data_IF_130356765386
#
_entry.id   IF_130356765386
#
_cell.length_a   1.000
_cell.length_b   1.000
_cell.length_c   1.000
_cell.angle_alpha   90.00
_cell.angle_beta   90.00
_cell.angle_gamma   90.00
#
_symmetry.space_group_name_H-M   'P 1'
#
loop_
_entity.id
_entity.type
_entity.pdbx_description
1 polymer ?
#
# COMPACT_ATOMS: atom_id res chain seq x y z
N UNK A 1 -12.49 -9.20 9.73
CA UNK A 1 -10.64 -8.48 9.99
C UNK A 1 -10.60 -8.87 11.36
N UNK A 2 -9.78 -9.28 12.01
CA UNK A 2 -9.41 -9.51 13.33
C UNK A 2 -8.40 -8.89 14.05
N UNK A 3 -8.20 -7.86 14.82
CA UNK A 3 -7.39 -7.29 15.39
C UNK A 3 -7.94 -5.62 14.91
N UNK A 4 -6.78 -4.64 15.83
CA UNK A 4 -7.17 -3.26 14.99
C UNK A 4 -5.98 -2.63 14.06
N UNK A 5 -5.89 -2.21 13.23
CA UNK A 5 -4.94 -1.52 12.37
C UNK A 5 -5.32 0.17 12.67
N UNK A 6 -3.67 0.95 12.48
CA UNK A 6 -3.45 1.72 12.14
C UNK A 6 -3.63 2.15 10.42
N UNK A 7 -4.39 2.68 9.83
CA UNK A 7 -4.64 2.72 8.66
C UNK A 7 -4.02 4.56 7.96
N UNK A 8 -3.04 4.53 7.48
CA UNK A 8 -2.75 6.07 6.78
C UNK A 8 -3.34 5.66 5.12
N UNK A 9 -4.04 6.96 5.24
CA UNK A 9 -4.42 7.42 3.62
C UNK A 9 -3.95 8.66 2.96
N UNK A 10 -2.93 8.79 2.39
CA UNK A 10 -2.17 9.77 1.83
C UNK A 10 -1.34 10.44 3.42
N UNK A 11 -1.68 11.71 3.96
CA UNK A 11 -1.54 12.07 5.36
C UNK A 11 -2.68 11.87 6.52
N UNK A 12 -3.89 11.35 5.73
CA UNK A 12 -4.76 10.99 7.09
C UNK A 12 -4.64 10.04 7.93
N UNK A 13 -4.56 9.60 9.14
CA UNK A 13 -4.31 8.60 9.88
C UNK A 13 -5.52 8.18 10.78
N UNK A 14 -6.13 6.96 10.55
CA UNK A 14 -7.33 6.69 11.55
C UNK A 14 -7.19 5.10 11.83
N UNK A 15 -7.96 4.48 12.80
CA UNK A 15 -7.97 3.21 13.52
C UNK A 15 -9.08 2.79 12.75
N UNK A 16 -8.83 1.64 12.14
CA UNK A 16 -9.69 0.46 11.51
C UNK A 16 -10.26 -0.64 12.59
N UNK A 17 -10.98 -1.03 13.11
CA UNK A 17 -11.63 -2.43 13.48
C UNK A 17 -12.05 -3.12 13.43
N UNK A 18 -12.53 -4.24 13.68
CA UNK A 18 -12.64 -5.41 13.42
C UNK A 18 -14.18 -5.61 12.84
N UNK A 19 -14.44 -5.30 11.20
CA UNK A 19 -15.64 -5.79 10.91
C UNK A 19 -15.85 -4.54 9.89
N UNK A 20 -14.94 -3.27 10.59
CA UNK A 20 -14.84 -2.12 9.11
C UNK A 20 -14.68 -2.30 8.00
N UNK A 21 -14.85 -1.83 7.17
CA UNK A 21 -13.94 -1.61 5.55
C UNK A 21 -13.60 -0.23 5.17
N UNK A 22 -12.27 -0.02 4.42
CA UNK A 22 -11.61 0.91 4.00
C UNK A 22 -11.09 0.88 2.82
N UNK A 23 -11.80 1.84 2.39
CA UNK A 23 -11.87 2.08 0.83
C UNK A 23 -10.54 3.17 0.35
N UNK A 24 -9.34 2.52 -0.62
CA UNK A 24 -8.33 3.64 -1.06
C UNK A 24 -8.23 3.48 -2.19
N UNK A 25 -8.25 4.87 -2.23
CA UNK A 25 -8.57 5.48 -4.00
C UNK A 25 -7.31 5.21 -4.73
N UNK A 26 -7.56 4.69 -6.08
CA UNK A 26 -6.54 4.51 -7.19
C UNK A 26 -5.22 5.70 -7.02
N UNK A 27 -4.05 4.85 -6.70
CA UNK A 27 -2.83 5.43 -7.21
C UNK A 27 -2.63 6.28 -5.52
N UNK A 28 -3.50 6.49 -4.45
CA UNK A 28 -3.64 7.04 -3.31
C UNK A 28 -1.84 6.10 -2.73
N UNK A 29 -1.38 6.89 -2.00
CA UNK A 29 -0.28 6.23 -1.03
C UNK A 29 -1.21 5.92 0.39
N UNK A 30 -1.13 4.65 0.63
CA UNK A 30 -1.43 4.19 1.87
C UNK A 30 -0.40 2.96 2.28
N UNK A 31 -1.00 3.07 3.39
CA UNK A 31 -0.51 1.66 4.34
C UNK A 31 -1.32 1.36 5.61
N UNK A 32 -1.08 0.24 6.08
CA UNK A 32 -2.11 -0.45 7.27
C UNK A 32 -1.04 -1.17 8.21
N UNK A 33 -1.02 -0.85 9.33
CA UNK A 33 -0.03 -1.41 10.27
C UNK A 33 -0.65 -1.59 11.86
N UNK A 34 -0.64 -3.18 12.44
CA UNK A 34 -1.14 -3.49 13.34
C UNK A 34 -1.10 -1.84 14.48
N UNK A 35 -1.95 -2.13 15.60
CA UNK A 35 -1.75 -1.15 16.52
C UNK A 35 -0.65 -2.19 17.70
N UNK A 36 -1.24 -3.02 18.14
CA UNK A 36 0.06 -3.63 18.53
C UNK A 36 0.81 -4.74 17.94
N UNK A 37 2.34 -4.73 18.52
CA UNK A 37 3.37 -5.53 17.99
C UNK A 37 2.54 -6.82 17.99
N UNK A 38 2.78 -7.80 17.24
CA UNK A 38 2.61 -9.42 16.79
C UNK A 38 1.76 -10.03 16.98
N UNK A 39 0.18 -8.97 16.65
CA UNK A 39 -1.09 -9.20 16.75
C UNK A 39 -1.53 -10.30 15.29
N UNK A 40 -1.92 -10.98 15.49
CA UNK A 40 -1.86 -11.58 13.99
C UNK A 40 -3.23 -10.95 13.61
N UNK A 41 -2.51 -10.23 11.69
CA UNK A 41 -4.34 -9.61 11.21
C UNK A 41 -4.60 -10.66 10.48
N UNK A 42 -6.06 -10.49 10.02
CA UNK A 42 -6.83 -10.91 9.34
C UNK A 42 -7.58 -10.11 8.28
N UNK A 43 -7.07 -9.72 7.11
CA UNK A 43 -7.93 -8.90 6.50
C UNK A 43 -8.45 -9.30 4.79
N UNK A 44 -9.29 -9.28 4.12
CA UNK A 44 -9.73 -8.98 2.95
C UNK A 44 -9.85 -7.81 1.81
N UNK A 45 -9.30 -8.42 0.49
CA UNK A 45 -9.10 -6.98 0.14
C UNK A 45 -9.66 -7.26 -1.72
N UNK A 46 -10.23 -6.73 -2.17
CA UNK A 46 -10.65 -6.56 -3.85
C UNK A 46 -9.54 -5.18 -4.22
N UNK A 47 -8.98 -5.44 -4.95
CA UNK A 47 -7.95 -4.64 -5.62
C UNK A 47 -8.51 -4.72 -7.14
N UNK A 48 -8.99 -3.54 -7.91
CA UNK A 48 -9.48 -3.60 -9.05
C UNK A 48 -8.92 -2.21 -9.38
N UNK A 49 -9.09 -1.76 -11.53
CA UNK A 49 -9.04 -0.94 -11.57
C UNK A 49 -10.30 -0.32 -12.02
N UNK A 50 -10.56 1.10 -11.84
CA UNK A 50 -10.82 1.84 -12.03
C UNK A 50 -12.00 1.92 -13.40
N UNK A 51 -11.46 1.41 -14.33
CA UNK A 51 -12.04 0.84 -15.57
C UNK A 51 -12.88 -0.27 -15.53
N UNK A 52 -12.86 -1.36 -14.35
CA UNK A 52 -13.89 -2.56 -14.36
C UNK A 52 -15.42 -1.65 -14.33
N UNK A 53 -15.45 -0.43 -13.84
CA UNK A 53 -16.76 0.19 -13.70
C UNK A 53 -16.79 1.12 -14.63
N UNK A 54 -16.02 1.02 -15.90
CA UNK A 54 -16.64 2.00 -16.77
C UNK A 54 -16.30 1.27 -18.25
N UNK A 55 -16.54 1.87 -19.42
CA UNK A 55 -16.38 1.18 -20.60
C UNK A 55 -15.54 1.97 -21.26
N UNK A 56 -16.20 3.27 -21.35
CA UNK A 56 -15.08 4.29 -22.57
C UNK A 56 -15.25 5.44 -21.47
N UNK A 57 -14.02 5.93 -22.35
CA UNK A 57 -13.72 7.88 -21.36
C UNK A 57 -15.16 8.52 -21.79
N UNK A 58 -15.95 8.45 -22.26
CA UNK A 58 -17.20 8.97 -22.00
C UNK A 58 -18.59 8.15 -21.32
N UNK A 59 -18.60 7.30 -20.71
CA UNK A 59 -18.96 6.92 -20.18
C UNK A 59 -19.49 8.13 -19.06
N UNK A 60 -21.21 7.59 -18.87
CA UNK A 60 -21.68 9.07 -17.74
C UNK A 60 -21.19 8.82 -16.55
N UNK A 61 -21.52 7.45 -16.36
CA UNK A 61 -20.47 7.12 -14.53
C UNK A 61 -19.15 7.47 -14.28
N UNK A 62 -18.33 7.52 -15.83
CA UNK A 62 -16.88 8.05 -15.51
C UNK A 62 -16.72 9.08 -15.74
N UNK A 63 -17.33 10.00 -16.32
CA UNK A 63 -17.28 11.68 -16.19
C UNK A 63 -17.58 12.36 -15.34
N UNK A 64 -19.38 12.02 -14.30
CA UNK A 64 -19.96 12.64 -13.69
C UNK A 64 -19.15 11.86 -11.96
N UNK A 65 -18.45 10.92 -11.69
CA UNK A 65 -18.36 10.62 -10.82
C UNK A 65 -17.19 9.76 -10.39
N UNK A 66 -16.66 8.84 -11.09
CA UNK A 66 -15.50 7.98 -11.05
C UNK A 66 -13.90 9.29 -11.03
N UNK A 67 -14.41 9.91 -12.38
CA UNK A 67 -13.47 10.51 -12.65
C UNK A 67 -13.05 12.04 -11.00
N UNK A 68 -14.25 12.68 -11.12
CA UNK A 68 -14.03 13.77 -10.09
C UNK A 68 -13.58 12.82 -8.60
N UNK A 69 -13.92 11.40 -8.05
CA UNK A 69 -13.00 10.91 -7.26
C UNK A 69 -11.36 10.52 -7.66
N UNK A 70 -11.36 10.28 -8.62
CA UNK A 70 -9.74 9.86 -8.94
C UNK A 70 -8.85 11.51 -8.93
N UNK A 71 -9.76 12.11 -9.33
CA UNK A 71 -8.90 13.65 -9.32
C UNK A 71 -9.40 14.49 -7.81
N UNK A 72 -9.88 13.90 -6.96
CA UNK A 72 -10.02 14.56 -5.46
C UNK A 72 -11.23 15.37 -6.03
N UNK A 73 -11.90 15.43 -6.75
CA UNK A 73 -13.03 16.70 -6.73
C UNK A 73 -14.18 16.63 -5.92
N UNK A 74 -14.10 14.74 -5.97
CA UNK A 74 -15.48 14.11 -4.85
C UNK A 74 -14.71 13.18 -4.13
N UNK A 75 -14.79 13.74 -2.52
CA UNK A 75 -13.96 12.90 -1.50
C UNK A 75 -14.93 11.77 -1.47
N UNK A 76 -15.15 10.51 -0.96
CA UNK A 76 -16.11 9.46 -0.69
C UNK A 76 -15.35 8.97 0.78
N UNK A 77 -16.45 8.49 1.64
CA UNK A 77 -15.98 7.76 3.01
C UNK A 77 -14.73 6.90 2.68
N UNK A 78 -13.56 7.33 3.39
CA UNK A 78 -12.60 6.13 3.15
C UNK A 78 -12.87 4.90 4.54
N UNK A 79 -13.32 5.41 5.93
CA UNK A 79 -13.81 4.52 6.76
C UNK A 79 -14.98 4.17 7.02
N UNK A 80 -15.31 3.15 6.90
CA UNK A 80 -16.99 2.85 6.74
C UNK A 80 -17.32 1.40 7.87
N UNK A 81 -17.70 2.56 8.65
CA UNK A 81 -17.91 2.03 10.43
C UNK A 81 -19.06 0.61 10.33
N UNK A 82 -18.35 -0.33 10.63
CA UNK A 82 -19.52 -1.51 10.75
C UNK A 82 -21.04 -1.37 11.80
N UNK A 83 -22.43 -1.61 11.40
CA UNK A 83 -23.35 -1.57 11.61
C UNK A 83 -23.64 -0.23 11.00
N UNK A 84 -23.55 0.43 10.21
CA UNK A 84 -24.08 1.41 9.38
C UNK A 84 -24.47 0.91 8.21
N UNK A 85 -25.75 1.49 7.58
CA UNK A 85 -26.65 1.72 6.31
C UNK A 85 -25.45 1.38 5.10
N UNK A 86 -24.29 2.49 5.25
CA UNK A 86 -23.49 2.16 3.98
C UNK A 86 -22.22 0.94 4.22
N UNK A 87 -22.15 0.55 5.45
CA UNK A 87 -21.68 -0.68 5.61
C UNK A 87 -22.11 -1.65 5.36
N UNK A 88 -23.59 -1.91 5.53
CA UNK A 88 -24.46 -3.30 5.12
C UNK A 88 -24.06 -3.45 3.70
N UNK A 89 -24.78 -2.03 2.66
CA UNK A 89 -24.32 -1.86 1.43
C UNK A 89 -23.29 -2.11 0.77
N UNK A 90 -22.20 -1.59 1.43
CA UNK A 90 -20.76 -2.14 1.06
C UNK A 90 -20.41 -3.46 1.10
N UNK A 91 -20.83 -4.27 2.20
CA UNK A 91 -20.51 -5.54 2.96
C UNK A 91 -20.82 -6.55 2.09
N UNK A 92 -22.31 -6.40 1.78
CA UNK A 92 -23.20 -7.13 0.93
C UNK A 92 -22.58 -7.33 -0.82
N UNK A 93 -22.15 -5.81 -1.27
CA UNK A 93 -21.60 -6.13 -2.79
C UNK A 93 -19.82 -6.46 -2.50
N UNK A 94 -19.32 -6.57 -1.40
CA UNK A 94 -17.81 -7.19 -1.48
C UNK A 94 -17.78 -8.60 -1.43
N UNK A 95 -19.58 -9.10 -0.45
CA UNK A 95 -19.46 -10.60 -0.64
C UNK A 95 -19.63 -11.18 -1.53
N UNK A 96 -20.92 -10.48 -2.66
CA UNK A 96 -20.86 -10.72 -3.85
C UNK A 96 -19.59 -11.09 -4.82
N UNK A 97 -18.68 -10.07 -4.82
CA UNK A 97 -18.01 -9.98 -6.02
C UNK A 97 -17.03 -11.25 -5.23
N UNK A 98 -16.70 -11.26 -3.84
CA UNK A 98 -15.78 -11.88 -3.23
C UNK A 98 -15.85 -13.41 -3.73
N UNK A 99 -17.19 -13.69 -3.18
CA UNK A 99 -17.64 -15.32 -3.33
C UNK A 99 -17.72 -15.64 -4.82
N UNK A 100 -17.83 -14.66 -6.06
CA UNK A 100 -17.90 -14.56 -7.44
C UNK A 100 -16.51 -15.25 -7.61
N UNK A 101 -15.70 -14.07 -7.04
CA UNK A 101 -14.24 -14.19 -7.70
C UNK A 101 -13.68 -16.04 -7.48
N UNK A 102 -13.89 -15.61 -6.20
CA UNK A 102 -12.99 -17.40 -5.27
C UNK A 102 -13.36 -18.42 -6.32
N UNK A 103 -14.97 -18.48 -6.14
CA UNK A 103 -15.73 -19.67 -7.41
C UNK A 103 -15.76 -19.42 -8.90
N UNK A 104 -15.45 -18.87 -9.44
CA UNK A 104 -15.47 -18.43 -10.77
C UNK A 104 -16.61 -19.24 -11.69
N UNK A 105 -18.39 -19.12 -11.12
CA UNK A 105 -18.72 -20.02 -12.04
C UNK A 105 -19.09 -19.60 -13.37
N UNK A 106 -19.77 -19.97 -14.31
CA UNK A 106 -20.03 -19.22 -16.35
C UNK A 106 -20.18 -18.13 -15.34
N UNK A 107 -20.29 -17.02 -16.49
CA UNK A 107 -19.79 -15.50 -16.47
C UNK A 107 -20.16 -15.22 -15.20
N UNK A 108 -19.22 -15.34 -14.20
CA UNK A 108 -18.94 -14.57 -12.59
C UNK A 108 -18.70 -13.24 -13.17
N UNK A 109 -18.03 -12.73 -14.22
CA UNK A 109 -17.52 -11.34 -14.31
C UNK A 109 -18.99 -10.15 -14.40
N UNK A 110 -20.07 -10.74 -14.56
CA UNK A 110 -21.42 -9.88 -14.34
C UNK A 110 -21.72 -9.54 -13.02
N UNK A 111 -22.02 -10.64 -12.04
CA UNK A 111 -22.29 -10.51 -10.94
C UNK A 111 -21.15 -9.49 -10.15
N UNK A 112 -19.87 -9.63 -10.33
CA UNK A 112 -18.62 -8.88 -10.30
C UNK A 112 -18.65 -8.08 -10.27
N UNK A 113 -19.02 -7.51 -11.66
CA UNK A 113 -18.78 -5.52 -11.58
C UNK A 113 -20.08 -4.92 -11.39
N UNK A 114 -21.60 -5.81 -11.46
CA UNK A 114 -22.53 -5.15 -10.71
C UNK A 114 -22.26 -4.52 -9.49
N UNK A 115 -22.03 -5.67 -8.87
CA UNK A 115 -21.27 -5.71 -7.43
C UNK A 115 -20.58 -4.40 -6.74
N UNK A 116 -19.14 -4.56 -7.79
CA UNK A 116 -18.28 -3.34 -7.58
C UNK A 116 -18.99 -1.93 -8.20
N UNK A 117 -19.72 -1.92 -9.20
CA UNK A 117 -20.86 -0.49 -9.26
C UNK A 117 -21.69 -0.24 -8.46
N UNK A 118 -22.44 -1.37 -7.59
CA UNK A 118 -22.98 -1.15 -6.38
C UNK A 118 -22.40 -0.72 -5.17
N UNK A 119 -20.83 -1.08 -5.21
CA UNK A 119 -20.33 -0.57 -3.91
C UNK A 119 -20.08 0.75 -3.73
N UNK A 120 -19.31 1.15 -5.18
CA UNK A 120 -18.76 2.25 -5.62
C UNK A 120 -20.19 3.84 -5.73
N UNK A 121 -21.43 3.19 -6.02
CA UNK A 121 -22.31 4.01 -5.99
C UNK A 121 -22.93 4.48 -4.51
N UNK A 122 -22.70 3.27 -3.75
CA UNK A 122 -22.91 3.74 -2.65
C UNK A 122 -22.44 4.56 -1.04
N UNK A 123 -20.62 4.46 -2.08
CA UNK A 123 -19.69 5.34 -1.81
C UNK A 123 -19.94 6.79 -2.40
N UNK A 124 -20.57 6.79 -3.42
CA UNK A 124 -20.36 8.25 -4.12
C UNK A 124 -22.04 9.21 -3.63
N UNK A 125 -22.82 7.87 -3.34
CA UNK A 125 -24.01 8.74 -2.43
C UNK A 125 -23.60 8.95 -1.24
N UNK A 126 -22.84 8.84 -0.31
CA UNK A 126 -22.35 9.43 0.80
C UNK A 126 -20.95 10.29 0.92
N UNK A 127 -20.30 10.64 -0.31
CA UNK A 127 -19.31 11.41 -0.87
C UNK A 127 -20.01 12.99 -0.43
N UNK A 128 -18.83 13.91 -0.34
CA UNK A 128 -18.94 15.31 0.26
C UNK A 128 -18.10 15.89 -1.44
N UNK A 129 -18.44 17.23 -1.94
CA UNK A 129 -17.61 17.98 -3.00
C UNK A 129 -16.76 18.69 -1.70
N UNK A 130 -15.27 17.98 -2.13
CA UNK A 130 -14.08 18.43 -1.46
C UNK A 130 -13.21 19.06 -2.31
N UNK A 131 -12.64 20.16 -2.63
CA UNK A 131 -11.12 19.70 -3.31
C UNK A 131 -9.71 19.55 -2.44
N UNK A 132 -9.50 18.69 -2.77
CA UNK A 132 -7.55 18.61 -2.67
C UNK A 132 -7.17 19.96 -3.03
N UNK A 133 -6.33 20.37 -2.14
CA UNK A 133 -5.66 21.53 -2.68
C UNK A 133 -4.66 21.53 -3.42
N UNK A 134 -4.21 22.09 -4.79
CA UNK A 134 -3.25 21.86 -5.63
C UNK A 134 -1.82 21.53 -5.08
N UNK A 135 -1.83 22.15 -4.02
CA UNK A 135 -0.09 21.95 -3.18
C UNK A 135 -0.20 20.59 -2.72
N UNK A 136 -1.34 19.73 -1.61
CA UNK A 136 -1.63 18.65 -1.31
C UNK A 136 -1.24 17.47 -2.65
N UNK A 137 -1.90 17.41 -3.86
CA UNK A 137 -1.94 16.54 -5.04
C UNK A 137 -0.39 17.37 -5.68
N UNK A 138 0.30 18.18 -5.40
CA UNK A 138 1.45 18.24 -6.32
C UNK A 138 2.68 17.54 -5.33
N UNK A 139 2.38 17.58 -3.47
CA UNK A 139 2.93 16.82 -2.88
C UNK A 139 3.07 15.56 -2.93
N UNK A 140 1.88 15.03 -2.93
CA UNK A 140 1.97 13.41 -2.97
C UNK A 140 2.44 12.82 -4.58
N UNK A 141 2.62 13.72 -5.80
CA UNK A 141 2.96 12.84 -6.70
C UNK A 141 4.73 13.37 -6.94
N UNK A 142 5.06 14.48 -6.17
CA UNK A 142 6.52 14.26 -5.76
C UNK A 142 7.20 12.88 -5.27
N UNK A 143 6.35 12.59 -4.11
CA UNK A 143 6.50 11.65 -2.86
C UNK A 143 6.45 10.45 -4.28
N UNK A 144 5.56 10.48 -4.69
CA UNK A 144 5.26 8.55 -6.09
C UNK A 144 6.32 8.94 -6.50
N UNK A 145 6.96 9.85 -7.34
CA UNK A 145 7.73 9.78 -7.95
C UNK A 145 9.38 9.82 -7.48
N UNK A 146 9.17 9.87 -5.81
CA UNK A 146 10.55 9.33 -5.26
C UNK A 146 10.64 8.03 -5.05
N UNK A 147 9.34 7.43 -4.47
CA UNK A 147 9.36 6.25 -4.23
C UNK A 147 9.23 5.32 -5.60
N UNK A 148 9.12 5.45 -6.71
CA UNK A 148 9.58 4.95 -8.15
C UNK A 148 10.88 5.20 -8.17
N UNK A 149 11.47 6.00 -8.38
CA UNK A 149 13.20 6.04 -8.56
C UNK A 149 14.04 5.68 -7.53
N UNK A 150 12.97 5.71 -5.69
CA UNK A 150 13.91 4.70 -5.09
C UNK A 150 13.56 3.02 -5.46
N UNK A 151 12.73 2.58 -5.89
CA UNK A 151 12.30 0.72 -6.31
C UNK A 151 13.37 0.79 -7.33
N UNK A 152 13.49 1.49 -8.60
CA UNK A 152 13.98 1.43 -9.83
C UNK A 152 15.73 1.75 -9.20
N UNK A 153 15.91 2.28 -8.40
CA UNK A 153 17.54 2.45 -8.12
C UNK A 153 18.16 2.31 -7.12
N UNK A 154 17.63 1.09 -6.26
CA UNK A 154 17.85 0.62 -5.04
C UNK A 154 19.06 0.45 -4.81
N UNK A 155 20.08 -0.33 -5.57
CA UNK A 155 21.04 -1.08 -5.71
C UNK A 155 22.12 0.27 -6.09
N UNK A 156 21.80 1.34 -6.55
CA UNK A 156 22.69 2.59 -6.80
C UNK A 156 22.73 3.47 -5.30
N UNK A 157 23.79 4.32 -5.38
CA UNK A 157 23.77 5.27 -4.53
C UNK A 157 22.58 6.38 -4.47
N UNK A 158 21.48 5.64 -3.87
CA UNK A 158 20.23 6.91 -3.80
C UNK A 158 20.64 7.78 -2.75
N UNK A 159 20.94 9.52 -2.59
CA UNK A 159 20.44 10.55 -1.62
C UNK A 159 19.69 11.11 -1.40
N UNK A 160 19.26 11.49 -0.43
CA UNK A 160 18.30 12.09 0.34
C UNK A 160 18.26 13.59 -0.62
N UNK A 161 19.61 13.93 -0.77
CA UNK A 161 19.48 15.48 -1.11
C UNK A 161 18.71 15.05 -2.78
N UNK A 162 19.57 14.24 -3.71
CA UNK A 162 18.72 14.09 -4.89
C UNK A 162 17.32 14.06 -5.07
N UNK A 163 16.72 13.02 -4.04
CA UNK A 163 15.21 12.69 -4.12
C UNK A 163 14.58 14.24 -3.63
N UNK A 164 15.21 14.97 -2.85
CA UNK A 164 14.42 16.37 -2.49
C UNK A 164 14.84 17.21 -3.54
N UNK A 165 15.60 17.63 -4.39
CA UNK A 165 16.16 18.08 -5.25
C UNK A 165 15.26 18.12 -6.74
N UNK A 166 14.96 16.65 -6.73
CA UNK A 166 13.77 16.38 -7.82
C UNK A 166 12.62 16.72 -7.41
N UNK A 167 12.66 16.75 -5.91
CA UNK A 167 10.70 16.91 -5.91
C UNK A 167 10.81 18.24 -5.80
N UNK A 168 11.77 19.26 -5.35
CA UNK A 168 12.11 20.95 -5.91
C UNK A 168 11.19 21.09 -4.54
N UNK A 169 12.14 20.38 -3.73
CA UNK A 169 12.13 20.67 -1.90
C UNK A 169 13.11 21.40 -1.35
N UNK A 170 13.49 21.59 -0.19
CA UNK A 170 14.74 21.04 0.16
C UNK A 170 15.01 20.01 1.32
N UNK A 171 15.97 19.61 1.43
CA UNK A 171 15.72 18.35 2.72
C UNK A 171 15.09 18.21 3.30
N UNK A 172 15.02 18.87 4.03
CA UNK A 172 14.29 19.02 5.57
C UNK A 172 12.41 18.85 5.40
N UNK A 173 12.70 20.03 4.20
CA UNK A 173 11.31 19.82 3.79
C UNK A 173 10.52 18.56 2.99
N UNK A 174 11.34 18.19 2.29
CA UNK A 174 11.10 16.36 1.97
C UNK A 174 10.84 15.87 2.92
N UNK A 175 12.32 15.51 3.56
CA UNK A 175 11.82 14.63 4.85
C UNK A 175 10.69 14.35 5.39
N UNK A 176 10.68 15.23 5.94
CA UNK A 176 9.26 15.77 6.55
C UNK A 176 8.04 15.40 5.96
N UNK A 177 7.48 15.79 4.62
CA UNK A 177 6.96 15.43 3.63
C UNK A 177 6.81 13.80 3.24
N UNK A 178 7.92 13.02 3.20
CA UNK A 178 8.03 11.75 2.75
C UNK A 178 7.81 11.08 4.18
N UNK A 179 7.98 11.44 5.40
CA UNK A 179 7.58 10.97 6.68
C UNK A 179 6.01 10.72 6.62
N UNK A 180 5.54 11.88 5.82
CA UNK A 180 3.69 12.06 6.64
C UNK A 180 3.45 11.21 5.35
N UNK A 181 4.28 10.66 4.17
CA UNK A 181 3.12 10.28 3.47
C UNK A 181 3.20 8.81 3.56
N UNK A 182 4.47 8.24 4.10
CA UNK A 182 4.77 7.08 4.68
C UNK A 182 5.58 6.20 5.64
N UNK A 183 5.23 7.24 6.35
CA UNK A 183 5.28 6.66 7.86
C UNK A 183 6.93 6.43 8.16
N UNK A 184 7.75 6.44 7.42
CA UNK A 184 9.45 6.39 7.21
C UNK A 184 10.22 7.04 7.07
N UNK A 185 11.41 7.53 7.27
CA UNK A 185 11.85 8.44 7.08
C UNK A 185 12.74 8.16 5.19
N UNK A 186 13.16 8.89 4.43
CA UNK A 186 13.49 8.58 2.85
C UNK A 186 14.54 7.44 3.44
N UNK A 187 15.57 7.36 4.19
CA UNK A 187 16.26 6.39 4.58
C UNK A 187 16.21 5.34 4.74
N UNK A 188 15.19 4.88 5.85
CA UNK A 188 14.62 3.73 6.32
C UNK A 188 13.61 3.17 5.11
N UNK A 189 13.22 3.69 4.81
CA UNK A 189 12.58 3.50 3.10
C UNK A 189 13.42 2.94 1.96
N UNK A 190 14.47 3.75 1.56
CA UNK A 190 15.50 3.07 1.00
C UNK A 190 16.07 1.46 1.43
N UNK A 191 16.09 1.46 2.77
CA UNK A 191 16.74 0.43 3.92
C UNK A 191 15.72 -0.81 3.22
N UNK A 192 14.10 -0.55 3.72
CA UNK A 192 13.25 -1.07 3.43
C UNK A 192 13.39 -2.28 2.45
N UNK A 193 13.31 -1.31 0.94
CA UNK A 193 13.00 -1.85 -0.65
C UNK A 193 14.02 -2.89 -0.45
N UNK A 194 15.38 -2.48 0.07
CA UNK A 194 17.44 -3.03 -0.09
C UNK A 194 16.87 -4.66 0.68
N UNK A 195 16.18 -4.80 1.77
CA UNK A 195 15.87 -5.42 2.71
C UNK A 195 15.11 -6.46 1.76
N UNK A 196 13.75 -6.07 1.73
CA UNK A 196 12.72 -6.82 1.14
C UNK A 196 13.47 -7.85 -0.28
N UNK A 197 14.19 -7.30 -1.10
CA UNK A 197 14.60 -7.55 -2.04
C UNK A 197 16.30 -9.03 -1.41
N UNK A 198 16.66 -8.89 -0.65
CA UNK A 198 17.98 -8.84 0.61
C UNK A 198 17.41 -10.15 0.87
N UNK A 199 15.94 -10.56 1.41
CA UNK A 199 15.21 -11.29 1.99
C UNK A 199 14.92 -12.42 0.79
N UNK A 200 14.84 -11.85 -0.14
CA UNK A 200 14.10 -12.63 -1.47
C UNK A 200 15.48 -13.66 -2.20
N UNK A 201 16.50 -13.10 -2.28
CA UNK A 201 17.96 -13.64 -2.62
C UNK A 201 18.10 -14.65 -1.47
N UNK A 202 17.89 -14.29 -0.25
CA UNK A 202 18.54 -15.01 1.20
C UNK A 202 17.97 -16.57 0.79
N UNK A 203 16.47 -16.35 0.61
CA UNK A 203 15.08 -17.43 0.33
C UNK A 203 15.78 -18.36 -0.60
N UNK A 204 15.54 -17.80 -1.87
CA UNK A 204 15.37 -18.42 -2.67
C UNK A 204 17.15 -18.96 -3.74
N UNK A 205 18.48 -18.56 -3.06
CA UNK A 205 19.52 -18.54 -3.14
C UNK A 205 20.68 -19.14 -2.19
N UNK A 206 21.88 -19.58 -2.84
CA UNK A 206 22.33 -19.96 -1.90
C UNK A 206 24.06 -18.85 -1.90
N UNK A 207 23.83 -17.63 -2.36
CA UNK A 207 24.63 -16.51 -2.50
C UNK A 207 25.10 -16.73 -0.71
N UNK A 208 26.75 -16.15 -1.39
CA UNK A 208 27.05 -15.57 0.22
C UNK A 208 26.19 -14.19 0.74
N UNK A 209 25.91 -13.69 2.40
CA UNK A 209 25.39 -13.23 2.56
C UNK A 209 25.97 -11.66 2.27
N UNK A 210 27.62 -11.75 2.36
CA UNK A 210 28.41 -10.91 1.69
C UNK A 210 27.61 -10.05 0.61
N UNK A 211 27.49 -11.04 -0.90
CA UNK A 211 27.11 -11.19 -2.13
C UNK A 211 25.75 -10.33 -2.16
N UNK A 212 24.99 -10.80 -1.20
CA UNK A 212 23.46 -10.20 -1.40
C UNK A 212 23.32 -8.92 -0.58
N UNK A 213 24.44 -8.51 0.26
CA UNK A 213 24.31 -6.98 0.90
C UNK A 213 24.83 -6.44 -0.10
N UNK A 214 26.26 -6.31 -0.87
CA UNK A 214 26.37 -5.82 -2.21
C UNK A 214 25.32 -5.62 -3.63
N UNK A 215 24.81 -7.07 -3.80
CA UNK A 215 24.07 -7.06 -4.82
C UNK A 215 22.86 -5.98 -4.53
N UNK A 216 22.42 -5.85 -3.23
CA UNK A 216 21.20 -5.19 -2.75
C UNK A 216 21.64 -3.28 -2.76
N UNK A 217 22.77 -2.76 -2.41
CA UNK A 217 23.15 -1.82 -2.61
C UNK A 217 23.69 -1.26 -1.30
N UNK A 218 23.98 -2.12 0.03
CA UNK A 218 24.76 -1.85 0.72
C UNK A 218 25.88 -1.78 1.02
N UNK A 219 26.92 -0.80 0.96
CA UNK A 219 28.35 -0.46 1.22
C UNK A 219 28.92 -0.99 2.16
N UNK A 220 28.22 -1.37 3.27
CA UNK A 220 28.47 -2.28 4.50
C UNK A 220 27.96 -3.11 4.75
N UNK A 221 28.71 -3.96 5.10
CA UNK A 221 28.17 -5.28 5.71
C UNK A 221 27.94 -5.19 7.13
N UNK A 222 28.00 -4.52 8.35
CA UNK A 222 28.05 -4.56 9.38
C UNK A 222 26.64 -3.49 9.84
N UNK A 223 26.71 -2.44 8.56
CA UNK A 223 25.01 -1.17 8.39
C UNK A 223 24.55 -2.50 8.36
N UNK A 224 24.57 -3.41 6.91
CA UNK A 224 23.40 -4.18 6.76
C UNK A 224 22.89 -5.29 7.77
N UNK A 225 24.10 -5.60 8.23
CA UNK A 225 23.44 -6.61 9.33
C UNK A 225 22.80 -5.90 10.66
N UNK A 226 22.93 -4.90 10.71
CA UNK A 226 22.19 -3.83 11.84
C UNK A 226 20.79 -3.60 11.53
N UNK A 227 20.81 -3.23 10.48
CA UNK A 227 19.21 -2.74 9.90
C UNK A 227 18.62 -4.19 9.67
N UNK A 228 19.28 -5.28 8.59
CA UNK A 228 18.20 -6.50 8.92
C UNK A 228 18.04 -7.31 10.28
N UNK A 229 18.85 -6.92 11.47
CA UNK A 229 18.29 -7.61 12.41
C UNK A 229 17.35 -6.63 13.36
N UNK A 230 17.49 -5.32 12.90
CA UNK A 230 16.31 -4.21 13.51
C UNK A 230 14.92 -4.81 12.74
N UNK A 231 14.81 -4.92 11.46
CA UNK A 231 13.89 -5.36 10.80
C UNK A 231 13.14 -6.90 10.94
N UNK A 232 13.88 -7.73 10.94
CA UNK A 232 13.84 -9.16 11.00
C UNK A 232 13.82 -9.72 12.77
N UNK A 233 14.44 -8.99 13.68
CA UNK A 233 14.99 -9.72 15.18
C UNK A 233 16.41 -11.09 14.99
N UNK A 234 16.31 -11.04 13.77
CA UNK A 234 17.87 -12.11 13.45
C UNK A 234 18.39 -11.17 12.68
N UNK A 235 19.63 -12.08 12.49
CA UNK A 235 20.94 -11.83 11.40
C UNK A 235 20.48 -12.42 10.21
N UNK A 236 21.17 -12.56 8.91
CA UNK A 236 20.94 -12.98 7.75
C UNK A 236 21.34 -14.65 7.87
N UNK A 237 22.25 -14.30 8.29
CA UNK A 237 22.56 -16.19 8.53
C UNK A 237 21.68 -16.94 9.65
N UNK A 238 21.34 -16.24 10.65
CA UNK A 238 20.12 -17.23 11.44
C UNK A 238 19.30 -17.38 10.63
N UNK A 239 18.35 -15.79 10.26
CA UNK A 239 17.60 -16.28 9.45
C UNK A 239 17.16 -17.39 8.30
N UNK A 240 18.58 -17.59 7.42
CA UNK A 240 18.73 -18.10 6.73
C UNK A 240 17.99 -19.86 7.22
N UNK A 241 19.09 -19.97 8.20
CA UNK A 241 19.21 -21.47 8.76
C UNK A 241 17.98 -21.76 9.68
N UNK A 242 17.58 -20.83 10.24
CA UNK A 242 15.77 -20.96 10.46
C UNK A 242 14.90 -21.38 9.20
N UNK A 243 15.01 -21.11 8.06
CA UNK A 243 14.73 -21.19 7.02
C UNK A 243 14.90 -22.64 6.49
N UNK A 244 15.82 -23.22 6.31
CA UNK A 244 16.21 -24.35 6.15
C UNK A 244 15.55 -25.22 7.07
N UNK A 245 15.52 -25.02 7.98
CA UNK A 245 15.27 -26.06 8.92
C UNK A 245 13.55 -26.15 9.25
N UNK A 246 13.09 -25.47 8.40
CA UNK A 246 11.55 -25.81 8.27
C UNK A 246 11.52 -26.15 6.95
N UNK A 247 12.49 -26.27 6.19
CA UNK A 247 11.80 -26.81 4.88
C UNK A 247 12.33 -28.23 4.74
N UNK A 248 13.05 -28.52 5.90
CA UNK A 248 13.66 -30.62 6.28
C UNK A 248 12.06 -30.88 6.83
N UNK A 249 11.04 -31.71 6.05
CA UNK A 249 9.92 -32.65 6.38
C UNK A 249 11.14 -33.48 7.45
N UNK A 250 10.99 -33.81 9.15
CA UNK A 250 11.38 -34.94 9.65
C UNK A 250 10.19 -36.21 9.28
#
# INVERSE_FOLDING_TARGET
>A
MQGTLTVQCGTDLFEAHAGDIVFFNSGELHAAVPVEAGEELYFEAIVFSPDLLCSTANDIIRVKYIQPVLDGELTVPRLIRAGTNLHESVSAAFQTAYTMLENRPPFFEFPVKAAMLSAFGALVQNGVSARISASKRAAADSIKAAIAFIQENYRSAVSVQQLAHAAGMSEGHFCRVFKQYTLKTPVQFINGVRLSHALELLTATNLRVLDIAMDCGFNSMSYFIEVFRTEYDATPLQYRKKLEEIKVPK
#
